data_IF_451663050213
#
_entry.id   IF_451663050213
#
_cell.length_a   1.000
_cell.length_b   1.000
_cell.length_c   1.000
_cell.angle_alpha   90.00
_cell.angle_beta   90.00
_cell.angle_gamma   90.00
#
_symmetry.space_group_name_H-M   'P 1'
#
loop_
_entity.id
_entity.type
_entity.pdbx_description
1 polymer ?
#
# COMPACT_ATOMS: atom_id res chain seq x y z
N UNK A 1 -8.09 21.61 -12.08
CA UNK A 1 -6.89 21.64 -12.44
C UNK A 1 -7.11 19.54 -12.99
N UNK A 2 -6.59 19.67 -13.95
CA UNK A 2 -6.17 18.12 -14.88
C UNK A 2 -4.73 18.00 -14.85
N UNK A 3 -4.14 16.86 -14.91
CA UNK A 3 -2.75 16.21 -15.12
C UNK A 3 -3.12 14.84 -15.84
N UNK A 4 -2.58 16.14 -17.22
CA UNK A 4 -2.28 15.21 -18.53
C UNK A 4 -1.21 14.83 -18.80
N UNK A 5 -0.93 13.50 -19.31
CA UNK A 5 0.39 12.79 -19.59
C UNK A 5 0.38 12.14 -20.99
N UNK A 6 0.92 12.46 -21.56
CA UNK A 6 1.40 11.14 -22.87
C UNK A 6 2.69 10.95 -23.06
N UNK A 7 3.45 9.71 -22.58
CA UNK A 7 4.72 9.25 -22.76
C UNK A 7 4.93 7.68 -23.20
N UNK A 8 5.99 7.66 -23.50
CA UNK A 8 7.01 6.42 -23.24
C UNK A 8 7.96 5.83 -22.26
N UNK A 9 7.42 5.00 -21.24
CA UNK A 9 8.62 4.76 -20.24
C UNK A 9 9.25 3.27 -21.13
N UNK A 10 10.22 3.34 -20.50
CA UNK A 10 11.51 2.02 -20.35
C UNK A 10 11.78 1.28 -19.04
N UNK A 11 11.62 2.06 -17.95
CA UNK A 11 11.49 2.07 -16.77
C UNK A 11 10.37 1.72 -16.01
N UNK A 12 9.94 0.70 -15.01
CA UNK A 12 8.61 0.60 -14.59
C UNK A 12 8.19 1.47 -13.57
N UNK A 13 8.11 2.94 -14.52
CA UNK A 13 7.13 4.15 -13.71
C UNK A 13 5.99 4.02 -13.74
N UNK A 14 5.28 3.76 -14.63
CA UNK A 14 4.12 3.63 -15.06
C UNK A 14 3.24 1.95 -14.23
N UNK A 15 1.79 1.69 -14.41
CA UNK A 15 1.23 1.00 -13.96
C UNK A 15 2.35 -0.78 -14.16
N UNK A 16 3.17 -1.35 -13.93
CA UNK A 16 3.61 -2.71 -14.15
C UNK A 16 2.96 -3.68 -13.43
N UNK A 17 2.64 -4.50 -14.36
CA UNK A 17 1.83 -5.93 -13.60
C UNK A 17 2.91 -6.74 -13.70
N UNK A 18 4.02 -7.29 -14.80
CA UNK A 18 4.82 -8.64 -14.16
C UNK A 18 5.93 -8.13 -13.43
N UNK A 19 6.76 -9.39 -13.59
CA UNK A 19 8.15 -9.10 -12.72
C UNK A 19 9.51 -9.05 -13.55
N UNK A 20 8.95 -8.59 -15.15
CA UNK A 20 9.92 -7.95 -16.02
C UNK A 20 9.93 -7.00 -15.72
N UNK A 21 11.45 -6.38 -16.18
CA UNK A 21 11.29 -5.08 -17.21
C UNK A 21 10.47 -4.63 -17.93
N UNK A 22 9.55 -3.82 -18.37
CA UNK A 22 8.66 -3.44 -19.17
C UNK A 22 8.60 -2.14 -19.87
N UNK A 23 8.44 -2.09 -21.04
CA UNK A 23 8.30 -0.34 -21.88
C UNK A 23 6.72 -0.42 -21.64
N UNK A 24 5.82 0.70 -21.67
CA UNK A 24 4.68 1.05 -21.94
C UNK A 24 4.90 2.34 -22.66
N UNK A 25 3.58 2.34 -23.82
CA UNK A 25 3.19 3.83 -24.40
C UNK A 25 2.06 4.07 -23.60
N UNK A 26 1.92 5.28 -22.59
CA UNK A 26 0.63 5.81 -21.85
C UNK A 26 0.06 7.22 -22.37
N UNK A 27 -1.24 7.09 -21.91
CA UNK A 27 -1.62 8.19 -21.64
C UNK A 27 -2.87 8.61 -21.00
N UNK A 28 -2.53 9.62 -19.98
CA UNK A 28 -3.42 9.63 -18.20
C UNK A 28 -3.67 10.51 -18.41
N UNK A 29 -5.10 10.88 -17.36
CA UNK A 29 -5.90 12.49 -17.15
C UNK A 29 -5.81 11.76 -15.69
N UNK A 30 -5.42 12.66 -14.97
CA UNK A 30 -5.91 12.24 -13.45
C UNK A 30 -6.30 13.88 -13.27
N UNK A 31 -7.49 13.63 -12.23
CA UNK A 31 -7.73 14.87 -11.27
C UNK A 31 -8.18 14.41 -9.71
N UNK A 32 -7.34 14.55 -9.06
CA UNK A 32 -7.82 13.97 -7.55
C UNK A 32 -8.39 14.86 -7.36
N UNK A 33 -9.06 14.54 -5.83
CA UNK A 33 -9.67 15.50 -5.01
C UNK A 33 -8.09 16.08 -3.96
N UNK A 34 -8.07 17.30 -5.00
CA UNK A 34 -7.44 17.94 -4.68
C UNK A 34 -7.31 18.81 -3.00
N UNK A 35 -8.92 19.09 -2.74
CA UNK A 35 -9.02 19.96 -1.71
C UNK A 35 -10.11 18.73 -1.18
N UNK A 36 -11.07 19.08 0.00
CA UNK A 36 -12.32 18.71 0.35
C UNK A 36 -13.34 18.86 -0.06
N UNK A 37 -13.21 20.02 -0.72
CA UNK A 37 -14.57 21.20 -1.57
C UNK A 37 -14.31 20.93 -2.62
N UNK A 38 -13.83 20.18 -3.73
CA UNK A 38 -13.85 20.07 -5.00
C UNK A 38 -14.74 18.71 -4.72
N UNK A 39 -15.82 19.19 -5.92
CA UNK A 39 -16.98 18.82 -6.18
C UNK A 39 -17.11 17.39 -6.59
N UNK A 40 -15.95 17.16 -8.14
CA UNK A 40 -15.41 15.95 -8.81
C UNK A 40 -14.09 15.61 -8.12
N UNK A 41 -13.93 14.45 -8.63
CA UNK A 41 -12.76 13.46 -9.10
C UNK A 41 -12.73 12.66 -9.86
N UNK A 42 -11.72 12.12 -10.85
CA UNK A 42 -11.41 11.31 -11.76
C UNK A 42 -10.35 10.88 -12.45
N UNK A 43 -10.13 10.01 -13.14
CA UNK A 43 -8.99 9.69 -13.86
C UNK A 43 -9.09 8.91 -14.82
N UNK A 44 -8.38 9.10 -16.04
CA UNK A 44 -8.47 8.40 -17.47
C UNK A 44 -7.26 7.72 -17.64
N UNK A 45 -6.66 6.18 -17.47
CA UNK A 45 -5.72 5.82 -18.23
C UNK A 45 -5.51 4.74 -19.25
N UNK A 46 -5.03 4.85 -20.29
CA UNK A 46 -4.74 4.27 -21.60
C UNK A 46 -3.48 3.87 -21.52
N UNK A 47 -3.02 2.31 -21.37
CA UNK A 47 -1.57 2.07 -21.36
C UNK A 47 -1.64 0.87 -22.57
N UNK A 48 -0.61 0.85 -22.85
CA UNK A 48 -0.12 -0.20 -23.88
C UNK A 48 1.43 -0.64 -23.50
N UNK A 49 1.49 -2.27 -22.44
CA UNK A 49 2.46 -2.67 -22.05
C UNK A 49 3.21 -3.79 -22.35
N UNK A 50 4.55 -4.21 -22.47
CA UNK A 50 4.90 -5.16 -23.14
C UNK A 50 6.80 -5.30 -22.49
N UNK A 51 6.51 -7.06 -22.17
CA UNK A 51 8.32 -7.11 -21.36
C UNK A 51 9.29 -6.62 -22.07
N UNK A 52 10.34 -6.66 -21.76
CA UNK A 52 11.09 -6.48 -22.59
C UNK A 52 12.47 -6.90 -21.86
N UNK A 53 13.52 -7.97 -22.14
CA UNK A 53 14.17 -8.82 -22.28
C UNK A 53 15.68 -7.85 -21.95
N UNK A 54 15.89 -7.19 -20.65
CA UNK A 54 17.05 -6.19 -21.07
C UNK A 54 18.11 -7.14 -20.13
N UNK A 55 18.12 -8.19 -19.55
CA UNK A 55 19.45 -8.78 -19.38
C UNK A 55 19.72 -10.40 -19.77
N UNK A 56 19.18 -10.17 -21.20
CA UNK A 56 19.23 -11.33 -22.02
C UNK A 56 19.07 -12.78 -21.58
N UNK A 57 18.11 -12.95 -20.24
CA UNK A 57 18.08 -14.16 -20.06
C UNK A 57 17.65 -15.37 -20.82
N UNK A 58 17.80 -16.42 -21.21
CA UNK A 58 17.58 -17.83 -21.74
C UNK A 58 15.90 -17.69 -21.93
N UNK A 59 15.16 -18.10 -23.11
CA UNK A 59 13.66 -17.91 -23.43
C UNK A 59 13.04 -18.91 -22.13
N UNK A 60 13.79 -20.10 -21.54
CA UNK A 60 13.22 -20.65 -20.38
C UNK A 60 12.72 -20.24 -19.47
N UNK A 61 13.77 -18.80 -19.02
CA UNK A 61 13.85 -17.80 -17.63
C UNK A 61 13.21 -16.35 -17.70
N UNK A 62 12.77 -15.90 -19.17
CA UNK A 62 12.00 -14.63 -19.13
C UNK A 62 10.72 -14.68 -19.72
N UNK A 63 10.16 -14.32 -18.92
CA UNK A 63 8.31 -14.07 -19.24
C UNK A 63 7.88 -13.00 -20.31
N UNK A 64 7.56 -14.06 -22.04
CA UNK A 64 7.09 -12.80 -22.63
C UNK A 64 6.00 -12.12 -22.74
N UNK A 65 5.45 -11.48 -22.49
CA UNK A 65 4.09 -10.67 -22.52
C UNK A 65 3.71 -9.19 -22.84
N UNK A 66 2.59 -9.49 -23.38
CA UNK A 66 2.20 -7.99 -23.75
C UNK A 66 0.39 -7.78 -23.47
N UNK A 67 -0.05 -6.64 -22.70
CA UNK A 67 -1.19 -6.52 -22.63
C UNK A 67 -1.58 -5.01 -22.72
N UNK A 68 -2.63 -4.93 -22.35
CA UNK A 68 -3.20 -3.44 -22.55
C UNK A 68 -3.87 -3.08 -21.28
N UNK A 69 -4.15 -1.51 -20.85
CA UNK A 69 -4.92 -1.21 -19.63
C UNK A 69 -5.66 -0.25 -19.85
N UNK A 70 -7.36 -0.20 -19.98
CA UNK A 70 -8.31 0.82 -19.93
C UNK A 70 -8.60 0.99 -18.85
N UNK A 71 -8.35 2.18 -17.88
CA UNK A 71 -9.27 2.38 -16.34
C UNK A 71 -9.76 3.70 -16.43
N UNK A 72 -11.06 3.75 -16.26
CA UNK A 72 -12.37 4.87 -16.13
C UNK A 72 -12.81 4.83 -14.30
N UNK A 73 -12.34 6.04 -14.17
CA UNK A 73 -13.02 6.58 -12.76
C UNK A 73 -13.55 7.86 -12.40
N UNK A 74 -14.42 8.01 -12.05
CA UNK A 74 -15.16 9.39 -11.70
C UNK A 74 -15.45 9.47 -10.47
N UNK A 75 -16.00 10.11 -9.77
CA UNK A 75 -16.80 10.27 -8.72
C UNK A 75 -16.88 12.16 -8.32
N UNK A 76 -18.01 12.00 -7.29
CA UNK A 76 -18.44 13.36 -7.10
C UNK A 76 -18.82 13.81 -5.33
N UNK A 77 -18.48 14.65 -4.60
CA UNK A 77 -19.28 14.85 -3.54
C UNK A 77 -20.62 15.83 -3.47
N UNK A 78 -21.01 15.22 -2.58
CA UNK A 78 -22.91 15.73 -2.17
C UNK A 78 -22.61 15.96 -1.00
N UNK A 79 -23.68 16.48 -0.62
CA UNK A 79 -24.93 17.20 0.28
C UNK A 79 -24.11 18.04 1.36
N UNK A 80 -23.39 19.01 0.83
CA UNK A 80 -22.42 20.16 1.25
C UNK A 80 -23.54 21.08 1.53
N UNK A 81 -24.59 21.60 0.96
CA UNK A 81 -25.38 22.45 0.68
C UNK A 81 -25.65 23.93 2.48
N UNK A 82 -25.96 22.70 3.26
CA UNK A 82 -26.83 23.26 4.32
C UNK A 82 -25.92 23.57 5.35
N UNK A 83 -24.44 23.16 5.72
CA UNK A 83 -23.81 23.81 6.79
C UNK A 83 -22.75 24.99 5.98
N UNK A 84 -22.88 25.49 5.05
CA UNK A 84 -21.94 26.32 5.14
C UNK A 84 -22.97 27.63 5.07
N UNK A 85 -24.28 27.31 4.61
CA UNK A 85 -25.06 28.54 5.38
C UNK A 85 -25.12 28.97 6.57
N UNK A 86 -24.56 28.28 6.98
CA UNK A 86 -24.75 28.65 8.84
C UNK A 86 -23.84 29.30 9.73
N UNK A 87 -22.69 29.91 9.22
CA UNK A 87 -21.22 29.78 9.51
C UNK A 87 -20.68 28.79 9.80
N UNK A 88 -21.26 27.41 9.92
CA UNK A 88 -20.01 26.44 10.77
C UNK A 88 -19.34 25.49 9.92
N UNK A 89 -18.12 25.38 10.41
CA UNK A 89 -17.42 24.93 9.53
C UNK A 89 -17.21 23.33 9.70
N UNK A 90 -18.39 22.72 8.67
CA UNK A 90 -18.71 21.46 8.50
C UNK A 90 -18.07 20.82 7.38
N UNK A 91 -16.95 19.64 8.28
CA UNK A 91 -15.41 19.37 7.54
C UNK A 91 -16.13 17.87 7.16
N UNK A 92 -17.24 17.01 7.52
CA UNK A 92 -17.62 15.72 7.20
C UNK A 92 -18.38 15.84 5.24
N UNK A 93 -17.91 14.77 4.57
CA UNK A 93 -17.63 14.59 3.34
C UNK A 93 -18.30 13.39 3.05
N UNK A 94 -19.27 13.26 1.53
CA UNK A 94 -19.88 12.29 1.29
C UNK A 94 -19.29 12.01 -0.26
N UNK A 95 -18.78 10.91 -0.32
CA UNK A 95 -18.45 11.01 -2.00
C UNK A 95 -18.31 9.62 -2.48
N UNK A 96 -19.29 9.46 -4.02
CA UNK A 96 -19.55 8.69 -4.60
C UNK A 96 -19.20 8.60 -6.25
N UNK A 97 -18.31 7.33 -6.22
CA UNK A 97 -17.36 7.10 -7.21
C UNK A 97 -17.78 5.81 -7.56
N UNK A 98 -17.41 5.86 -9.28
CA UNK A 98 -17.48 4.18 -9.87
C UNK A 98 -16.40 4.27 -10.56
N UNK A 99 -16.11 3.07 -10.95
CA UNK A 99 -14.77 2.66 -11.81
C UNK A 99 -14.97 1.49 -13.33
N UNK A 100 -14.71 1.87 -14.11
CA UNK A 100 -14.27 0.47 -15.13
C UNK A 100 -13.15 0.25 -15.51
N UNK A 101 -12.79 -1.21 -14.91
CA UNK A 101 -11.24 -1.57 -15.51
C UNK A 101 -11.19 -2.54 -16.38
N UNK A 102 -10.45 -2.63 -17.43
CA UNK A 102 -9.96 -3.67 -18.22
C UNK A 102 -8.67 -3.81 -18.42
N UNK A 103 -8.03 -4.67 -18.12
CA UNK A 103 -6.88 -5.58 -18.24
C UNK A 103 -6.84 -6.24 -18.99
N UNK A 104 -6.19 -6.78 -20.49
CA UNK A 104 -6.10 -7.72 -21.03
C UNK A 104 -4.80 -7.77 -21.72
N UNK A 105 -4.20 -8.97 -21.52
CA UNK A 105 -3.05 -9.82 -21.90
C UNK A 105 -3.29 -10.02 -23.53
N UNK A 106 -2.66 -9.21 -23.97
CA UNK A 106 -2.51 -9.12 -26.34
C UNK A 106 -1.78 -10.58 -26.11
N UNK A 107 -0.71 -10.60 -25.44
CA UNK A 107 0.30 -12.24 -25.50
C UNK A 107 0.63 -12.42 -23.94
N UNK A 108 0.83 -14.01 -23.67
CA UNK A 108 0.77 -14.24 -21.96
C UNK A 108 2.21 -15.28 -22.47
N UNK A 109 2.91 -15.21 -20.69
CA UNK A 109 3.90 -15.84 -20.83
C UNK A 109 4.02 -17.12 -21.13
N UNK A 110 5.02 -17.51 -21.93
CA UNK A 110 5.05 -18.99 -22.47
C UNK A 110 5.83 -19.98 -21.37
N UNK A 111 6.45 -19.44 -20.58
CA UNK A 111 7.31 -20.69 -19.15
C UNK A 111 6.66 -20.68 -18.12
N UNK A 112 6.75 -21.60 -17.08
CA UNK A 112 6.18 -22.16 -16.09
C UNK A 112 6.44 -21.30 -15.11
N UNK A 113 4.88 -21.44 -14.78
CA UNK A 113 4.68 -20.03 -13.50
C UNK A 113 4.25 -20.54 -12.59
N UNK A 114 4.28 -20.36 -11.34
CA UNK A 114 3.71 -20.78 -10.17
C UNK A 114 2.21 -19.93 -10.25
N UNK A 115 1.79 -20.76 -9.36
CA UNK A 115 0.27 -20.46 -8.98
C UNK A 115 -0.11 -18.48 -8.68
N UNK A 116 0.81 -18.24 -7.68
CA UNK A 116 0.95 -16.68 -7.58
C UNK A 116 0.98 -15.74 -9.22
N UNK A 117 1.94 -16.04 -10.03
CA UNK A 117 2.30 -15.54 -11.05
C UNK A 117 0.83 -15.79 -11.91
N UNK A 118 0.28 -17.08 -12.17
CA UNK A 118 -0.60 -17.12 -12.94
C UNK A 118 -1.90 -15.89 -12.54
N UNK A 119 -2.19 -15.89 -11.59
CA UNK A 119 -2.73 -14.95 -11.15
C UNK A 119 -2.56 -13.70 -12.09
N UNK A 120 -1.35 -12.94 -11.75
CA UNK A 120 -0.60 -11.65 -12.33
C UNK A 120 -0.46 -11.76 -13.53
N UNK A 121 -0.66 -12.23 -14.20
CA UNK A 121 -0.76 -12.59 -15.92
C UNK A 121 -2.24 -12.34 -16.27
N UNK A 122 -3.40 -12.78 -15.45
CA UNK A 122 -4.73 -13.16 -16.22
C UNK A 122 -5.17 -11.91 -16.43
N UNK A 123 -5.87 -12.03 -17.55
CA UNK A 123 -6.95 -11.32 -18.12
C UNK A 123 -8.03 -10.73 -16.78
N UNK A 124 -8.50 -9.15 -16.37
CA UNK A 124 -9.14 -9.09 -15.58
C UNK A 124 -10.00 -7.88 -15.89
N UNK A 125 -11.32 -7.88 -15.46
CA UNK A 125 -12.07 -6.70 -15.67
C UNK A 125 -12.95 -6.59 -14.82
N UNK A 126 -13.29 -5.33 -14.26
CA UNK A 126 -14.01 -4.53 -13.75
C UNK A 126 -15.05 -3.86 -13.10
N UNK A 127 -16.44 -3.61 -12.72
CA UNK A 127 -16.91 -2.46 -12.42
C UNK A 127 -17.40 -2.36 -11.39
N UNK A 128 -17.18 -1.50 -10.62
CA UNK A 128 -17.35 -0.69 -9.30
C UNK A 128 -17.59 0.25 -9.03
N UNK A 129 -18.76 0.41 -8.25
CA UNK A 129 -18.97 2.00 -7.38
C UNK A 129 -18.50 2.03 -5.85
N UNK A 130 -18.53 2.94 -5.43
CA UNK A 130 -18.20 2.99 -4.00
C UNK A 130 -18.71 4.54 -3.30
N UNK A 131 -19.02 4.06 -2.36
CA UNK A 131 -19.56 5.76 -1.14
C UNK A 131 -18.60 5.09 -0.11
N UNK A 132 -18.16 6.73 -0.12
CA UNK A 132 -16.91 7.18 1.07
C UNK A 132 -17.67 8.29 2.24
N UNK A 133 -17.76 7.95 3.25
CA UNK A 133 -18.14 9.21 4.21
C UNK A 133 -17.19 9.21 4.84
N UNK A 134 -16.44 10.38 5.10
CA UNK A 134 -14.80 10.78 5.53
C UNK A 134 -14.55 12.10 6.22
N UNK A 135 -13.90 12.36 7.31
CA UNK A 135 -13.46 13.51 7.30
C UNK A 135 -12.20 13.56 8.07
N UNK A 136 -11.24 14.66 7.61
CA UNK A 136 -9.68 14.70 7.62
C UNK A 136 -9.47 16.19 7.88
N UNK A 137 -8.78 15.98 8.85
CA UNK A 137 -7.77 17.13 9.38
C UNK A 137 -6.36 16.57 9.54
N UNK A 138 -5.59 17.87 9.82
CA UNK A 138 -3.98 17.81 10.37
C UNK A 138 -3.53 18.45 11.11
N UNK A 139 -2.44 17.10 11.66
CA UNK A 139 -1.79 17.86 13.27
C UNK A 139 -0.70 18.15 12.76
N UNK A 140 -0.23 19.18 13.31
CA UNK A 140 1.30 19.68 12.62
C UNK A 140 2.09 19.42 13.69
N UNK A 141 3.06 18.45 13.59
CA UNK A 141 4.12 18.25 14.48
C UNK A 141 5.34 17.73 13.25
N UNK A 142 6.71 17.43 14.25
CA UNK A 142 7.98 17.45 13.62
C UNK A 142 8.47 16.01 13.67
N UNK A 143 9.60 15.44 13.38
CA UNK A 143 10.47 14.80 13.77
C UNK A 143 9.62 13.09 13.39
N UNK A 144 8.58 12.98 12.54
CA UNK A 144 8.00 11.73 11.86
C UNK A 144 9.24 10.67 10.48
N UNK A 145 9.57 11.63 10.10
CA UNK A 145 10.12 11.75 8.39
C UNK A 145 11.61 12.44 8.46
N UNK A 146 11.09 13.63 8.71
CA UNK A 146 12.52 14.84 8.47
C UNK A 146 13.38 14.84 10.00
N UNK A 147 13.89 16.13 9.38
CA UNK A 147 14.99 16.28 10.66
C UNK A 147 14.64 17.27 11.17
N UNK A 148 13.06 18.02 12.21
CA UNK A 148 12.70 18.89 12.45
C UNK A 148 11.74 20.25 11.53
N UNK A 149 11.51 19.49 10.25
CA UNK A 149 10.35 20.53 9.54
C UNK A 149 9.36 20.13 10.04
N UNK A 150 8.59 20.79 9.73
CA UNK A 150 6.52 20.80 10.24
C UNK A 150 6.48 19.70 9.40
N UNK A 151 5.44 18.45 9.69
CA UNK A 151 4.82 17.51 8.98
C UNK A 151 3.67 17.85 9.51
N UNK A 152 2.51 17.72 8.25
CA UNK A 152 1.16 17.66 8.79
C UNK A 152 0.59 16.14 8.44
N UNK A 153 0.47 15.96 9.61
CA UNK A 153 -0.58 14.48 9.23
C UNK A 153 -1.80 14.51 9.77
N UNK A 154 -2.14 13.70 8.74
CA UNK A 154 -3.88 13.84 8.59
C UNK A 154 -4.35 12.34 9.65
N UNK A 155 -5.19 12.63 10.17
CA UNK A 155 -6.36 12.36 11.90
C UNK A 155 -7.40 12.59 10.87
N UNK A 156 -8.97 12.12 11.26
CA UNK A 156 -10.33 11.48 11.21
C UNK A 156 -10.86 10.15 10.93
N UNK A 157 -11.82 10.83 9.94
CA UNK A 157 -11.98 8.97 9.84
C UNK A 157 -12.43 8.97 8.14
N UNK A 158 -12.50 8.13 7.50
CA UNK A 158 -13.17 7.28 6.96
C UNK A 158 -14.13 5.79 6.55
N UNK A 159 -15.28 5.96 6.05
CA UNK A 159 -16.16 4.79 6.19
C UNK A 159 -16.55 4.95 4.73
N UNK A 160 -15.84 3.63 4.01
CA UNK A 160 -16.52 3.05 2.54
C UNK A 160 -17.17 1.99 2.31
N UNK A 161 -17.99 2.06 1.41
CA UNK A 161 -18.49 0.47 1.34
C UNK A 161 -18.45 0.41 -0.37
N UNK A 162 -18.09 -0.25 -1.09
CA UNK A 162 -17.48 -0.43 -2.67
C UNK A 162 -18.83 -1.99 -2.90
N UNK A 163 -18.94 -1.51 -3.96
CA UNK A 163 -20.05 -3.03 -4.74
C UNK A 163 -19.41 -2.99 -6.17
N UNK A 164 -20.21 -4.21 -6.56
CA UNK A 164 -19.68 -4.15 -8.14
C UNK A 164 -19.66 -5.72 -8.44
N UNK A 165 -18.48 -5.86 -9.73
CA UNK A 165 -18.21 -7.38 -10.34
C UNK A 165 -16.88 -7.14 -10.91
N UNK A 166 -16.12 -8.04 -10.82
CA UNK A 166 -15.04 -8.51 -11.10
C UNK A 166 -14.91 -9.88 -12.31
N UNK A 167 -14.14 -9.74 -13.40
CA UNK A 167 -14.20 -10.95 -14.42
C UNK A 167 -13.04 -11.02 -14.42
N UNK A 168 -12.49 -12.37 -13.60
CA UNK A 168 -10.97 -12.81 -13.62
C UNK A 168 -10.56 -14.37 -13.68
N UNK A 169 -9.85 -14.85 -14.34
CA UNK A 169 -9.93 -16.16 -15.06
C UNK A 169 -11.03 -16.63 -15.89
N UNK A 170 -11.63 -15.91 -16.72
CA UNK A 170 -13.20 -16.43 -17.51
C UNK A 170 -14.61 -16.24 -15.65
N UNK A 171 -14.00 -15.89 -14.87
CA UNK A 171 -15.09 -16.27 -13.55
C UNK A 171 -15.58 -14.65 -13.59
N UNK A 172 -17.07 -14.61 -13.69
CA UNK A 172 -17.52 -13.42 -13.33
C UNK A 172 -18.53 -13.31 -11.91
N UNK A 173 -18.13 -12.40 -11.23
CA UNK A 173 -18.51 -12.79 -9.52
C UNK A 173 -18.86 -11.60 -9.26
N UNK A 174 -19.96 -11.20 -8.54
CA UNK A 174 -20.55 -9.85 -7.45
C UNK A 174 -19.47 -10.23 -6.69
N UNK A 175 -18.92 -8.43 -5.93
CA UNK A 175 -17.70 -7.82 -5.42
C UNK A 175 -18.93 -6.95 -4.38
N UNK A 176 -18.36 -7.29 -2.43
CA UNK A 176 -19.20 -6.67 -1.47
C UNK A 176 -17.77 -6.43 -0.95
N UNK A 177 -17.60 -5.13 -0.82
CA UNK A 177 -16.49 -4.46 0.76
C UNK A 177 -16.86 -3.59 1.33
N UNK A 178 -16.37 -3.59 2.29
CA UNK A 178 -16.25 -2.03 3.48
C UNK A 178 -14.92 -2.03 4.01
N UNK A 179 -14.33 -1.00 4.26
CA UNK A 179 -13.22 -0.03 4.62
C UNK A 179 -13.94 0.97 5.55
N UNK A 180 -13.35 0.85 6.49
CA UNK A 180 -13.09 1.75 8.05
C UNK A 180 -11.77 2.22 8.89
N UNK A 181 -11.90 3.42 7.88
CA UNK A 181 -10.38 3.64 8.78
C UNK A 181 -10.49 5.23 9.97
N UNK A 182 -9.50 5.09 10.81
CA UNK A 182 -10.10 5.79 11.93
C UNK A 182 -8.54 6.36 12.23
N UNK A 183 -8.18 7.99 12.97
CA UNK A 183 -7.18 8.16 13.20
C UNK A 183 -7.24 9.02 14.27
N UNK A 184 -6.77 9.35 15.53
CA UNK A 184 -6.84 9.95 16.36
C UNK A 184 -5.46 10.41 16.75
N UNK A 185 -5.31 11.79 17.45
CA UNK A 185 -4.61 12.82 17.88
C UNK A 185 -4.33 13.25 19.28
N UNK A 186 -4.05 13.01 20.25
CA UNK A 186 -3.53 13.21 21.61
C UNK A 186 -2.61 14.45 21.80
N UNK A 187 -2.02 15.39 22.22
CA UNK A 187 -0.37 15.74 23.11
C UNK A 187 0.37 15.20 22.37
N UNK A 188 0.16 14.99 20.78
CA UNK A 188 1.66 14.77 19.71
C UNK A 188 1.44 12.87 19.71
N UNK A 189 0.76 12.13 20.34
CA UNK A 189 0.49 10.99 20.03
C UNK A 189 -0.34 10.83 18.97
N UNK A 190 -0.40 10.32 18.02
CA UNK A 190 -1.15 9.42 17.32
C UNK A 190 -1.38 8.17 16.99
N UNK A 191 -2.82 7.17 16.86
CA UNK A 191 -3.27 6.25 16.73
C UNK A 191 -4.01 6.33 15.85
N UNK A 192 -4.15 4.96 14.92
CA UNK A 192 -4.92 4.88 13.81
C UNK A 192 -4.85 3.30 13.96
N UNK A 193 -6.56 3.15 13.26
CA UNK A 193 -7.01 1.64 12.95
C UNK A 193 -7.80 2.05 11.53
N UNK A 194 -7.44 0.90 11.09
CA UNK A 194 -8.20 0.15 9.72
C UNK A 194 -8.76 -0.96 9.74
N UNK A 195 -9.63 -1.07 8.99
CA UNK A 195 -10.62 -2.74 9.38
C UNK A 195 -11.17 -2.44 7.93
N UNK A 196 -10.91 -3.84 7.12
CA UNK A 196 -11.31 -3.82 5.72
C UNK A 196 -11.61 -5.21 5.67
N UNK A 197 -12.80 -5.44 4.91
CA UNK A 197 -13.54 -6.76 5.13
C UNK A 197 -13.95 -6.27 3.33
N UNK A 198 -14.23 -8.00 3.14
CA UNK A 198 -14.82 -8.02 1.58
C UNK A 198 -14.74 -9.66 1.22
N UNK A 199 -15.46 -9.46 -0.48
CA UNK A 199 -15.43 -11.18 -0.49
C UNK A 199 -16.13 -11.10 -2.07
N UNK A 200 -16.19 -12.08 -2.49
CA UNK A 200 -17.04 -12.12 -3.84
C UNK A 200 -18.55 -13.32 -3.54
N UNK A 201 -19.28 -13.48 -4.34
CA UNK A 201 -20.50 -14.50 -4.47
C UNK A 201 -20.51 -14.90 -5.45
N UNK A 202 -20.70 -16.12 -5.95
CA UNK A 202 -21.05 -17.15 -7.03
C UNK A 202 -21.97 -18.50 -6.61
N UNK A 203 -22.45 -18.23 -7.67
CA UNK A 203 -23.59 -19.69 -7.30
C UNK A 203 -24.47 -20.04 -5.49
N UNK A 204 -25.00 -18.70 -5.24
CA UNK A 204 -25.06 -18.77 -4.04
C UNK A 204 -23.82 -18.95 -2.30
N UNK A 205 -23.15 -19.00 -3.16
CA UNK A 205 -22.11 -19.37 -2.02
C UNK A 205 -21.08 -17.98 -1.94
N UNK A 206 -20.34 -18.04 -1.29
CA UNK A 206 -19.50 -17.02 -0.74
C UNK A 206 -17.96 -17.43 -1.31
N UNK A 207 -17.27 -16.34 -1.63
CA UNK A 207 -16.00 -17.08 -2.25
C UNK A 207 -14.37 -15.59 -1.78
N UNK A 208 -13.44 -16.53 -1.58
CA UNK A 208 -12.26 -15.67 -1.56
C UNK A 208 -12.60 -13.95 -0.39
N UNK A 209 -13.10 -14.87 0.58
CA UNK A 209 -13.59 -13.78 1.94
C UNK A 209 -12.61 -13.07 2.86
N UNK A 210 -11.61 -11.97 2.82
CA UNK A 210 -10.90 -11.61 3.77
C UNK A 210 -11.14 -10.59 4.53
N UNK A 211 -10.61 -10.26 5.49
CA UNK A 211 -10.87 -9.63 6.27
C UNK A 211 -9.24 -8.82 7.10
N UNK A 212 -9.01 -7.56 7.03
CA UNK A 212 -7.59 -7.64 7.47
C UNK A 212 -7.66 -6.13 8.34
N UNK A 213 -7.31 -5.78 9.63
CA UNK A 213 -7.05 -5.32 10.61
C UNK A 213 -6.00 -4.61 11.09
N UNK A 214 -5.56 -3.13 10.70
CA UNK A 214 -4.18 -2.50 11.45
C UNK A 214 -4.20 -1.52 12.08
N UNK A 215 -3.64 -1.61 13.27
CA UNK A 215 -3.64 -0.58 14.23
C UNK A 215 -2.22 -0.51 14.50
N UNK A 216 -2.21 1.01 14.06
CA UNK A 216 -0.43 1.75 14.66
C UNK A 216 -0.45 2.92 15.84
N UNK A 217 -0.33 3.07 16.56
CA UNK A 217 0.52 3.85 17.54
C UNK A 217 2.15 4.80 17.23
N UNK A 218 2.00 5.55 16.99
CA UNK A 218 3.11 6.90 17.09
C UNK A 218 2.87 7.27 18.72
N UNK A 219 4.25 7.43 19.45
CA UNK A 219 4.28 8.38 20.24
C UNK A 219 4.55 9.76 19.94
N UNK A 220 3.99 10.66 21.31
CA UNK A 220 4.60 11.83 21.41
C UNK A 220 6.36 12.26 20.91
N UNK A 221 6.94 13.15 20.49
CA UNK A 221 8.07 13.08 20.57
C UNK A 221 8.87 13.29 22.19
N UNK A 222 9.56 12.49 22.32
CA UNK A 222 10.30 12.48 23.56
C UNK A 222 11.37 13.51 23.31
N UNK A 223 11.97 14.45 23.77
CA UNK A 223 12.96 15.71 23.50
C UNK A 223 13.54 15.42 24.75
N UNK A 224 15.51 14.50 24.63
CA UNK A 224 16.57 14.98 25.01
C UNK A 224 17.07 15.56 24.71
N UNK A 225 17.75 16.21 25.63
CA UNK A 225 19.07 17.66 25.01
C UNK A 225 19.64 16.95 23.85
N UNK A 226 20.45 15.75 23.83
CA UNK A 226 21.16 15.48 22.54
C UNK A 226 20.83 14.39 21.57
N UNK A 227 19.28 14.14 21.95
CA UNK A 227 18.89 12.63 21.01
C UNK A 227 16.96 13.09 21.40
N UNK A 228 16.37 13.15 20.25
CA UNK A 228 14.69 12.98 20.19
C UNK A 228 14.51 11.66 19.82
N UNK A 229 13.52 11.07 20.26
CA UNK A 229 12.74 9.99 20.68
C UNK A 229 11.50 9.95 19.89
N UNK A 230 11.04 9.37 18.68
CA UNK A 230 9.82 9.00 18.60
C UNK A 230 9.72 7.05 18.50
N UNK A 231 8.89 6.59 19.11
CA UNK A 231 8.25 5.38 19.08
C UNK A 231 7.11 4.38 18.25
N UNK A 232 7.03 4.14 17.51
CA UNK A 232 5.81 3.53 16.25
C UNK A 232 5.72 1.79 16.78
N UNK A 233 4.40 1.09 16.97
CA UNK A 233 3.91 0.09 17.03
C UNK A 233 2.89 -0.31 15.99
N UNK A 234 3.22 -1.24 15.42
CA UNK A 234 1.93 -1.41 14.55
C UNK A 234 1.58 -2.96 14.69
N UNK A 235 0.28 -3.33 14.98
CA UNK A 235 -0.53 -4.51 14.68
C UNK A 235 -0.82 -4.98 13.49
N UNK A 236 -0.97 -6.06 12.87
CA UNK A 236 -1.98 -6.28 11.68
C UNK A 236 -2.46 -7.21 11.67
N UNK A 237 -3.82 -8.09 11.62
CA UNK A 237 -4.03 -8.84 11.81
C UNK A 237 -4.90 -9.03 10.09
N UNK A 238 -4.79 -10.59 9.28
CA UNK A 238 -5.39 -10.84 8.40
C UNK A 238 -5.27 -12.41 8.52
N UNK A 239 -7.20 -12.11 7.54
CA UNK A 239 -7.66 -13.85 7.20
C UNK A 239 -8.31 -14.07 6.25
N UNK A 240 -8.09 -15.12 5.78
CA UNK A 240 -8.72 -15.30 4.25
C UNK A 240 -9.88 -16.15 4.68
N UNK A 241 -10.62 -16.92 4.30
CA UNK A 241 -11.83 -17.16 4.27
C UNK A 241 -12.26 -18.19 2.90
N UNK A 242 -12.44 -19.42 2.70
CA UNK A 242 -12.65 -20.18 1.55
C UNK A 242 -12.26 -19.75 -0.09
N UNK A 243 -11.08 -19.25 0.08
CA UNK A 243 -9.83 -19.02 -0.96
C UNK A 243 -10.47 -19.82 -2.35
N UNK A 244 -10.50 -19.03 -3.33
CA UNK A 244 -10.79 -20.10 -4.78
C UNK A 244 -10.00 -19.22 -5.91
N UNK A 245 -9.86 -18.65 -5.92
CA UNK A 245 -8.81 -17.96 -7.13
C UNK A 245 -7.65 -16.61 -6.57
N UNK A 246 -7.71 -15.93 -5.58
CA UNK A 246 -7.37 -15.03 -5.04
C UNK A 246 -5.87 -15.52 -4.21
N UNK A 247 -4.92 -14.67 -4.55
CA UNK A 247 -3.34 -15.12 -3.66
C UNK A 247 -3.71 -15.50 -1.92
N UNK A 248 -2.87 -16.63 -1.49
CA UNK A 248 -2.91 -16.56 -0.12
C UNK A 248 -2.19 -15.48 1.00
N UNK A 249 -2.12 -15.38 1.61
CA UNK A 249 -1.62 -14.34 2.44
C UNK A 249 0.44 -14.62 2.51
N UNK A 250 0.96 -13.74 2.78
CA UNK A 250 2.64 -13.76 2.29
C UNK A 250 2.98 -12.71 3.62
N UNK A 251 4.36 -12.95 3.77
CA UNK A 251 5.11 -12.34 5.04
C UNK A 251 5.82 -10.91 4.45
N UNK A 252 6.33 -10.87 3.48
CA UNK A 252 7.28 -10.32 2.69
C UNK A 252 6.71 -8.74 2.68
N UNK A 253 7.54 -8.41 3.40
CA UNK A 253 8.12 -6.61 3.57
C UNK A 253 7.25 -6.02 4.23
N UNK A 254 6.49 -5.28 3.83
CA UNK A 254 5.09 -4.73 4.80
C UNK A 254 4.02 -5.54 5.31
N UNK A 255 3.97 -6.77 4.48
CA UNK A 255 3.00 -7.65 5.07
C UNK A 255 3.54 -8.38 6.20
N UNK A 256 5.23 -8.27 6.56
CA UNK A 256 4.96 -9.20 7.53
C UNK A 256 6.64 -8.97 8.33
N UNK A 257 7.85 -9.08 7.84
CA UNK A 257 8.80 -8.52 7.94
C UNK A 257 9.67 -7.99 6.83
N UNK A 258 9.91 -6.54 7.24
CA UNK A 258 10.87 -5.75 6.71
C UNK A 258 12.32 -6.56 6.06
N UNK A 259 12.21 -6.86 4.60
CA UNK A 259 13.65 -7.19 3.90
C UNK A 259 13.32 -9.14 3.83
N UNK A 260 12.77 -9.42 4.72
CA UNK A 260 12.49 -10.96 4.17
C UNK A 260 11.50 -11.10 2.93
N UNK A 261 11.88 -11.88 2.35
CA UNK A 261 10.35 -11.78 0.75
C UNK A 261 11.12 -13.29 0.07
N UNK A 262 10.63 -14.38 0.81
CA UNK A 262 10.69 -15.42 0.38
C UNK A 262 9.45 -15.52 -0.52
N UNK A 263 9.71 -16.63 -1.54
CA UNK A 263 8.78 -16.90 -3.13
C UNK A 263 7.53 -17.87 -2.47
N UNK A 264 7.74 -18.27 -1.63
CA UNK A 264 6.62 -19.86 -1.60
C UNK A 264 6.03 -19.94 -0.32
N UNK A 265 6.68 -18.54 0.60
CA UNK A 265 5.88 -18.82 2.17
C UNK A 265 4.40 -18.37 2.27
N UNK A 266 3.78 -18.79 1.95
CA UNK A 266 2.09 -18.55 2.15
C UNK A 266 1.09 -18.93 3.34
N UNK A 267 0.00 -18.22 3.54
CA UNK A 267 -0.79 -19.27 4.28
C UNK A 267 -1.87 -18.06 4.69
N UNK A 268 -3.37 -18.55 4.98
CA UNK A 268 -4.87 -18.00 4.70
C UNK A 268 -4.75 -17.36 6.52
N UNK A 269 -4.17 -16.91 7.15
CA UNK A 269 -4.37 -16.31 8.21
C UNK A 269 -2.89 -15.87 8.87
N UNK A 270 -2.70 -14.36 8.61
CA UNK A 270 -1.41 -13.66 9.30
C UNK A 270 -1.75 -12.80 10.86
N UNK A 271 -0.85 -12.99 11.62
CA UNK A 271 -0.59 -12.12 12.94
C UNK A 271 0.48 -11.41 12.31
N UNK A 272 0.44 -9.87 12.32
CA UNK A 272 1.99 -9.09 12.48
C UNK A 272 1.96 -8.25 13.81
N UNK A 273 3.19 -7.87 14.30
CA UNK A 273 3.63 -6.55 14.66
C UNK A 273 5.34 -6.15 14.37
N UNK A 274 4.94 -4.97 14.48
CA UNK A 274 6.17 -3.77 14.21
C UNK A 274 6.19 -3.23 15.04
N UNK A 275 7.81 -2.91 15.73
CA UNK A 275 8.01 -2.42 16.65
C UNK A 275 9.43 -1.22 16.01
N UNK A 276 9.43 0.00 16.34
CA UNK A 276 10.48 0.99 15.80
C UNK A 276 10.21 1.84 16.91
N UNK A 277 12.02 2.48 16.67
CA UNK A 277 12.42 3.83 17.46
C UNK A 277 12.77 4.45 16.58
N UNK A 278 12.54 5.58 16.26
CA UNK A 278 13.25 6.89 15.34
C UNK A 278 13.99 7.69 16.59
N UNK A 279 14.85 7.24 16.29
CA UNK A 279 16.25 8.12 17.36
C UNK A 279 16.71 9.07 16.43
N UNK A 280 16.38 10.62 16.48
CA UNK A 280 17.31 11.67 15.82
C UNK A 280 18.26 12.27 16.49
N UNK A 281 19.69 11.77 16.38
CA UNK A 281 20.34 12.92 17.13
C UNK A 281 20.92 14.12 16.63
N UNK A 282 21.73 14.88 17.28
CA UNK A 282 22.45 15.85 17.36
C UNK A 282 23.61 15.98 16.42
N UNK A 283 23.86 14.76 15.98
CA UNK A 283 25.76 14.53 15.12
C UNK A 283 25.09 14.97 13.69
N UNK A 284 25.79 15.93 13.05
CA UNK A 284 26.14 16.95 11.84
C UNK A 284 27.11 16.81 11.50
N UNK A 285 27.38 16.22 10.04
CA UNK A 285 28.37 16.34 9.36
C UNK A 285 28.34 17.06 7.99
N UNK A 286 28.62 17.81 7.59
CA UNK A 286 28.82 18.87 6.29
C UNK A 286 27.30 19.31 6.13
N UNK A 287 26.56 19.48 6.80
CA UNK A 287 25.01 19.36 7.35
C UNK A 287 23.73 18.95 6.85
N UNK A 288 24.97 17.43 7.04
CA UNK A 288 23.62 15.91 6.94
C UNK A 288 23.70 16.05 8.35
N UNK A 289 22.36 15.43 8.39
CA UNK A 289 21.75 15.04 10.03
C UNK A 289 21.83 13.76 10.18
N UNK A 290 21.76 12.97 11.15
CA UNK A 290 21.49 11.41 11.59
C UNK A 290 20.48 10.83 12.29
N UNK A 291 19.84 10.12 11.87
CA UNK A 291 18.61 9.12 12.68
C UNK A 291 19.16 7.68 12.72
N UNK A 292 19.33 7.34 14.17
CA UNK A 292 18.78 5.59 14.10
C UNK A 292 17.97 5.15 14.14
N UNK A 293 17.35 4.10 13.40
CA UNK A 293 16.19 3.23 13.52
C UNK A 293 15.97 1.93 13.66
N UNK A 294 16.44 1.58 15.02
CA UNK A 294 16.31 0.24 15.39
C UNK A 294 14.68 -0.18 15.08
N UNK A 295 14.51 -1.16 14.74
CA UNK A 295 13.24 -2.25 14.04
C UNK A 295 13.05 -3.76 14.48
N UNK A 296 12.49 -3.97 15.20
CA UNK A 296 11.42 -5.14 15.37
C UNK A 296 10.47 -5.64 14.52
N UNK A 297 10.46 -6.58 13.84
CA UNK A 297 9.15 -7.22 13.53
C UNK A 297 8.96 -8.67 13.80
N UNK A 298 7.84 -9.06 13.87
CA UNK A 298 7.20 -10.50 14.41
C UNK A 298 6.26 -10.71 13.39
N UNK A 299 6.00 -11.97 13.13
CA UNK A 299 4.72 -12.51 12.26
C UNK A 299 4.61 -13.81 12.50
N UNK A 300 3.18 -14.17 12.02
CA UNK A 300 2.65 -15.29 13.08
C UNK A 300 1.91 -15.85 11.26
N UNK A 301 1.89 -16.84 10.53
CA UNK A 301 1.85 -16.99 9.42
C UNK A 301 1.33 -19.06 9.77
N UNK A 302 -0.06 -18.82 9.33
CA UNK A 302 -0.92 -20.18 9.61
C UNK A 302 -1.82 -20.54 8.72
N UNK A 303 -2.14 -21.98 8.28
CA UNK A 303 -2.77 -22.58 7.23
C UNK A 303 -4.23 -22.40 7.42
N UNK A 304 -5.08 -22.58 6.08
CA UNK A 304 -6.24 -23.13 6.61
C UNK A 304 -6.80 -23.87 7.66
N UNK A 305 -7.86 -23.58 8.60
CA UNK A 305 -8.07 -24.31 10.00
C UNK A 305 -6.99 -24.23 10.88
N UNK A 306 -6.36 -24.23 10.94
CA UNK A 306 -5.19 -23.40 12.04
C UNK A 306 -5.57 -21.65 12.80
N UNK A 307 -5.81 -21.89 13.88
CA UNK A 307 -5.46 -20.92 14.75
C UNK A 307 -4.39 -20.20 14.62
N UNK A 308 -4.50 -18.36 14.21
CA UNK A 308 -3.01 -17.50 13.87
C UNK A 308 -1.97 -17.75 14.60
N UNK A 309 -2.37 -17.89 16.27
CA UNK A 309 -1.16 -18.04 17.17
C UNK A 309 -0.06 -19.59 17.22
N UNK A 310 -0.67 -20.39 16.80
CA UNK A 310 -0.65 -22.03 16.20
C UNK A 310 0.15 -22.07 15.22
N UNK A 311 0.33 -21.05 14.39
CA UNK A 311 0.96 -20.93 12.93
C UNK A 311 2.55 -20.68 12.94
N UNK A 312 3.31 -20.44 12.01
CA UNK A 312 4.41 -20.55 11.98
C UNK A 312 5.23 -19.13 12.84
N UNK A 313 6.02 -18.86 13.23
CA UNK A 313 6.50 -17.86 14.39
C UNK A 313 8.19 -17.50 12.95
N UNK A 314 8.05 -15.73 12.42
CA UNK A 314 9.18 -15.62 12.43
C UNK A 314 9.83 -14.46 13.03
N UNK A 315 10.48 -13.75 12.86
CA UNK A 315 11.34 -12.49 13.52
C UNK A 315 12.14 -12.00 12.74
N UNK A 316 12.48 -10.89 12.42
CA UNK A 316 13.65 -9.93 12.04
C UNK A 316 13.61 -8.99 12.66
N UNK A 317 14.84 -8.14 12.84
CA UNK A 317 15.42 -7.35 13.87
C UNK A 317 16.60 -6.22 12.61
N UNK A 318 15.93 -4.91 12.51
CA UNK A 318 16.71 -3.88 11.69
C UNK A 318 17.22 -2.92 12.45
N UNK A 319 18.31 -2.43 11.81
CA UNK A 319 18.85 -1.45 12.24
C UNK A 319 19.66 -0.05 11.21
N UNK A 320 18.67 0.66 10.17
CA UNK A 320 18.98 1.61 10.14
C UNK A 320 19.41 2.65 10.56
N UNK A 321 20.09 3.26 9.71
CA UNK A 321 21.08 4.62 9.39
C UNK A 321 20.77 5.74 8.41
N UNK A 322 19.48 6.66 8.94
CA UNK A 322 19.00 7.62 8.44
C UNK A 322 20.24 8.91 8.24
N UNK A 323 20.01 9.39 7.19
CA UNK A 323 20.68 10.58 7.04
C UNK A 323 19.85 11.72 5.72
N UNK A 324 20.36 13.13 6.20
CA UNK A 324 19.35 13.61 5.34
C UNK A 324 20.50 15.21 5.40
N UNK A 325 20.73 16.02 4.11
CA UNK A 325 21.32 17.39 4.22
C UNK A 325 19.69 17.86 3.37
N UNK A 326 18.89 19.28 4.42
CA UNK A 326 18.05 20.19 3.73
C UNK A 326 18.80 20.85 3.00
N UNK A 327 20.17 21.41 2.95
CA UNK A 327 20.64 22.29 1.36
C UNK A 327 20.86 21.65 0.42
N UNK A 328 20.38 19.99 0.05
CA UNK A 328 20.71 19.05 -1.08
C UNK A 328 19.32 18.94 -1.49
N UNK A 329 18.73 18.65 -3.09
CA UNK A 329 17.50 18.31 -3.28
C UNK A 329 17.55 16.69 -3.49
N UNK A 330 18.27 16.30 -2.37
CA UNK A 330 18.48 14.80 -2.38
C UNK A 330 17.25 14.49 -0.72
N UNK A 331 16.35 13.54 -1.44
CA UNK A 331 15.96 12.41 -0.14
C UNK A 331 16.88 12.22 0.61
N UNK A 332 15.88 11.58 1.89
CA UNK A 332 16.55 10.78 2.97
C UNK A 332 17.50 9.68 2.31
N UNK A 333 18.48 9.51 2.59
CA UNK A 333 19.26 8.31 2.10
C UNK A 333 19.27 6.82 3.70
N UNK A 334 19.05 6.14 3.30
CA UNK A 334 19.04 5.60 4.43
C UNK A 334 19.95 3.81 4.02
N UNK A 335 21.03 3.41 5.57
CA UNK A 335 21.30 2.12 5.23
C UNK A 335 20.97 1.34 6.40
N UNK A 336 19.91 0.31 5.86
CA UNK A 336 19.80 -0.77 6.90
C UNK A 336 20.43 -1.79 6.71
N UNK A 337 21.05 -2.60 7.70
CA UNK A 337 20.95 -3.85 7.87
C UNK A 337 20.43 -4.93 8.64
N UNK A 338 19.83 -5.92 8.33
CA UNK A 338 19.07 -6.83 8.60
C UNK A 338 19.47 -8.16 9.14
N UNK A 339 18.53 -8.76 10.34
CA UNK A 339 19.11 -9.96 10.67
C UNK A 339 17.82 -10.99 11.17
N UNK A 340 17.84 -12.07 10.58
CA UNK A 340 16.68 -13.05 10.02
C UNK A 340 16.94 -14.64 11.28
N UNK A 341 16.73 -14.43 12.75
CA UNK A 341 17.13 -15.66 13.78
C UNK A 341 16.71 -17.28 12.54
N UNK A 342 15.47 -16.82 11.94
CA UNK A 342 14.65 -18.12 10.98
C UNK A 342 14.71 -17.81 9.61
N UNK A 343 15.14 -18.53 8.83
CA UNK A 343 15.00 -18.51 7.30
C UNK A 343 14.50 -19.28 6.79
N UNK A 344 13.91 -19.19 5.22
CA UNK A 344 13.21 -20.42 4.41
C UNK A 344 13.86 -20.48 3.19
N UNK A 345 13.58 -21.17 2.42
CA UNK A 345 14.42 -21.04 1.38
C UNK A 345 15.78 -20.60 0.81
N UNK A 346 16.43 -21.09 1.25
CA UNK A 346 17.69 -20.39 0.93
C UNK A 346 18.02 -18.89 1.51
N UNK A 347 17.37 -18.23 2.17
CA UNK A 347 17.36 -16.68 2.39
C UNK A 347 18.19 -16.82 3.54
N UNK A 348 19.04 -15.29 3.26
CA UNK A 348 20.68 -15.12 4.18
C UNK A 348 19.59 -14.77 5.22
N UNK A 349 20.48 -15.20 6.48
CA UNK A 349 20.05 -14.73 7.60
C UNK A 349 20.44 -12.78 7.71
N UNK A 350 21.27 -12.68 7.45
CA UNK A 350 21.60 -11.26 6.83
C UNK A 350 21.60 -10.21 5.84
N UNK A 351 20.83 -8.93 5.70
CA UNK A 351 21.11 -8.42 4.79
C UNK A 351 21.45 -6.94 4.85
N UNK A 352 21.71 -6.25 4.05
CA UNK A 352 22.19 -4.67 3.95
C UNK A 352 21.52 -4.38 3.07
N UNK A 353 20.60 -3.50 2.98
CA UNK A 353 20.21 -2.69 1.41
C UNK A 353 20.44 -1.27 1.91
N UNK A 354 21.04 -0.22 0.53
CA UNK A 354 20.86 1.04 1.24
C UNK A 354 19.71 1.62 0.11
N UNK A 355 18.68 2.48 0.57
CA UNK A 355 17.36 2.56 0.00
C UNK A 355 18.55 4.61 -0.22
N UNK A 356 18.48 5.22 -1.74
CA UNK A 356 18.30 6.28 -1.92
C UNK A 356 16.40 6.76 -2.02
N UNK A 357 16.64 8.27 -1.26
CA UNK A 357 15.25 8.63 -1.65
C UNK A 357 13.94 7.84 -1.37
N UNK A 358 13.90 8.13 -0.08
CA UNK A 358 13.13 7.54 0.71
C UNK A 358 11.83 8.70 0.86
N UNK A 359 11.09 7.93 -0.12
CA UNK A 359 9.76 9.56 0.40
C UNK A 359 8.68 8.82 1.15
N UNK A 360 9.39 9.25 2.53
CA UNK A 360 7.68 8.36 3.26
C UNK A 360 6.55 9.66 3.49
N UNK A 361 5.27 9.76 2.66
CA UNK A 361 4.39 10.42 3.30
C UNK A 361 3.29 9.46 3.89
N UNK A 362 2.53 10.05 4.52
CA UNK A 362 1.50 9.54 4.99
C UNK A 362 0.29 9.71 3.71
N UNK A 363 -0.41 8.65 2.85
CA UNK A 363 -1.42 9.40 2.04
C UNK A 363 -2.55 10.31 2.56
N UNK A 364 -1.99 11.16 1.92
CA UNK A 364 -2.93 12.44 1.98
C UNK A 364 -3.87 12.62 1.35
N UNK A 365 -4.05 11.22 0.02
CA UNK A 365 -5.48 11.48 -0.52
C UNK A 365 -6.83 11.17 0.00
N UNK A 366 -7.69 11.55 0.23
CA UNK A 366 -8.85 11.80 0.57
C UNK A 366 -9.15 10.80 -0.40
N UNK A 367 -9.35 10.80 -1.15
CA UNK A 367 -10.49 9.38 -2.08
C UNK A 367 -9.47 8.93 -3.01
N UNK A 368 -9.73 7.59 -3.46
CA UNK A 368 -8.75 6.90 -4.54
C UNK A 368 -10.01 6.14 -5.68
N UNK A 369 -9.62 5.76 -6.82
CA UNK A 369 -10.55 4.72 -7.48
C UNK A 369 -11.14 3.80 -6.65
N UNK A 370 -12.43 3.66 -6.96
CA UNK A 370 -12.86 2.21 -6.71
C UNK A 370 -11.95 0.76 -6.67
N UNK A 371 -11.96 0.53 -5.64
CA UNK A 371 -10.77 -0.71 -6.16
C UNK A 371 -11.63 -2.28 -4.82
N UNK A 372 -11.17 -3.67 -5.23
CA UNK A 372 -11.52 -4.88 -4.61
C UNK A 372 -10.48 -4.67 -3.43
N UNK A 373 -10.54 -5.39 -2.03
CA UNK A 373 -9.63 -5.06 -0.78
C UNK A 373 -8.44 -6.47 -1.36
N UNK A 374 -8.23 -6.86 -2.79
CA UNK A 374 -7.30 -7.58 -2.93
C UNK A 374 -6.21 -7.10 -4.09
N UNK A 375 -6.18 -6.09 -4.32
CA UNK A 375 -5.43 -5.43 -5.19
C UNK A 375 -3.82 -4.83 -4.55
#
# INVERSE_FOLDING_TARGET
FVDGTIGYTSINNSRSLGNENEKALYARLDRPLFMPYARWAGGVEISRNWSTNVFNKPDSLFANYAYSIQDYWAGFTFGEERASRLGRENRHRRFLSARVLDQHFISHPTILLSPRENLLYANRQLALAQLTLFRQDFYKTKYIYGFGRTEDVPYGYAVSLTAGWEKQFGLTRPYLGGEIQKSFTNQGTIISLDVQAGGYFRNDETEDISVKTTASYFSKLYDMKIIKVRHSVELGFSKFFDRNIKNPLDINNDNGIQGFTPDSLAGDSRLRARIQALVFTNWKLLGFNFAVVPQFDFAFLAQSNQPVLQGDFFQGYSLGLRTRNENLIFNTVELRGYYYPTTVESLNHFRINVTASLRIKYPTTLVRAPDTLFN
#
